data_IF_413490265618
#
_entry.id   IF_413490265618
#
_cell.length_a   1.000
_cell.length_b   1.000
_cell.length_c   1.000
_cell.angle_alpha   90.00
_cell.angle_beta   90.00
_cell.angle_gamma   90.00
#
_symmetry.space_group_name_H-M   'P 1'
#
loop_
_entity.id
_entity.type
_entity.pdbx_description
1 polymer ?
#
# COMPACT_ATOMS: atom_id res chain seq x y z
N UNK A 1 55.14 -27.84 -36.66
CA UNK A 1 55.95 -26.69 -35.94
C UNK A 1 54.84 -26.15 -34.90
N UNK A 2 55.01 -26.32 -33.58
CA UNK A 2 55.73 -25.69 -32.62
C UNK A 2 56.15 -24.11 -32.54
N UNK A 3 56.09 -24.15 -31.76
CA UNK A 3 55.82 -24.45 -30.26
C UNK A 3 56.09 -22.62 -29.00
N UNK A 4 54.68 -22.79 -28.38
CA UNK A 4 55.22 -21.89 -27.42
C UNK A 4 56.52 -20.45 -26.74
N UNK A 5 55.48 -19.43 -26.56
CA UNK A 5 56.42 -19.28 -25.02
C UNK A 5 55.21 -18.03 -24.62
N UNK A 6 54.06 -17.90 -23.56
CA UNK A 6 54.85 -17.89 -22.03
C UNK A 6 55.06 -17.07 -21.61
N UNK A 7 54.20 -16.53 -20.05
CA UNK A 7 54.93 -16.21 -19.03
C UNK A 7 53.64 -15.70 -18.48
N UNK A 8 53.42 -15.80 -16.89
CA UNK A 8 53.51 -16.44 -15.85
C UNK A 8 52.67 -15.25 -14.53
N UNK A 9 52.30 -16.27 -13.96
CA UNK A 9 51.80 -16.01 -12.28
C UNK A 9 51.83 -14.87 -11.82
N UNK A 10 50.53 -14.43 -10.82
CA UNK A 10 50.71 -14.31 -9.58
C UNK A 10 49.27 -14.76 -8.81
N UNK A 11 49.90 -15.50 -8.06
CA UNK A 11 48.86 -15.90 -7.13
C UNK A 11 48.79 -14.75 -5.93
N UNK A 12 47.31 -14.46 -5.62
CA UNK A 12 46.92 -14.00 -4.46
C UNK A 12 45.50 -14.07 -4.25
N UNK A 13 45.55 -15.24 -2.94
CA UNK A 13 44.01 -15.06 -2.18
C UNK A 13 43.78 -13.90 -1.81
N UNK A 14 42.22 -13.29 -1.96
CA UNK A 14 41.81 -13.10 -0.95
C UNK A 14 40.75 -12.82 -0.30
N UNK A 15 40.65 -12.62 1.23
CA UNK A 15 39.63 -13.01 2.17
C UNK A 15 38.29 -12.40 1.91
N UNK A 16 37.53 -13.78 2.28
CA UNK A 16 36.34 -13.17 2.69
C UNK A 16 35.89 -11.86 2.94
N UNK A 17 34.27 -11.35 2.05
CA UNK A 17 33.51 -10.48 3.42
C UNK A 17 31.93 -10.97 2.47
N UNK A 18 31.50 -12.22 3.20
CA UNK A 18 30.23 -12.76 3.02
C UNK A 18 29.69 -11.52 3.67
N UNK A 19 29.13 -10.43 2.91
CA UNK A 19 28.24 -9.43 3.21
C UNK A 19 26.87 -10.25 4.05
N UNK A 20 26.74 -10.18 5.27
CA UNK A 20 25.71 -10.72 6.23
C UNK A 20 24.88 -9.18 5.45
N UNK A 21 23.87 -10.40 4.74
CA UNK A 21 22.33 -9.80 4.74
C UNK A 21 21.59 -9.37 6.47
N UNK A 22 21.96 -8.13 6.63
CA UNK A 22 21.26 -7.87 7.86
C UNK A 22 20.17 -7.48 7.26
N UNK A 23 18.97 -8.27 7.54
CA UNK A 23 17.77 -7.62 6.90
C UNK A 23 17.61 -6.53 7.40
N UNK A 24 17.30 -5.50 6.51
CA UNK A 24 17.37 -3.87 6.58
C UNK A 24 16.56 -3.88 7.82
N UNK A 25 16.57 -3.57 8.78
CA UNK A 25 16.16 -3.28 10.36
C UNK A 25 15.00 -2.59 10.01
N UNK A 26 13.26 -3.07 10.19
CA UNK A 26 12.59 -1.81 10.60
C UNK A 26 12.89 -0.88 11.35
N UNK A 27 13.22 0.58 10.28
CA UNK A 27 13.33 1.39 10.56
C UNK A 27 11.99 1.66 12.05
N UNK A 28 12.36 2.03 12.77
CA UNK A 28 11.34 2.65 13.88
C UNK A 28 10.18 3.79 13.94
N UNK A 29 9.44 3.87 13.96
CA UNK A 29 8.34 4.73 14.00
C UNK A 29 9.15 5.98 14.81
N UNK A 30 8.69 7.09 14.09
CA UNK A 30 9.08 8.90 14.98
C UNK A 30 8.45 8.33 16.53
N UNK A 31 10.13 9.16 17.31
CA UNK A 31 9.37 8.62 18.65
C UNK A 31 8.51 10.44 19.26
N UNK A 32 8.85 11.22 18.61
CA UNK A 32 7.84 12.40 18.52
C UNK A 32 6.27 12.52 18.42
N UNK A 33 5.98 11.60 17.82
CA UNK A 33 4.23 11.30 17.32
C UNK A 33 3.83 10.95 18.69
N UNK A 34 2.54 11.25 18.61
CA UNK A 34 1.51 10.78 19.63
C UNK A 34 1.08 9.53 19.67
N UNK A 35 0.99 8.46 20.49
CA UNK A 35 0.77 6.80 20.60
C UNK A 35 -0.71 7.09 21.16
N UNK A 36 -1.43 6.25 20.37
CA UNK A 36 -2.39 5.49 21.11
C UNK A 36 -2.80 4.40 20.71
N UNK A 37 -3.16 3.62 21.99
CA UNK A 37 -3.05 2.02 22.26
C UNK A 37 -4.66 1.80 22.07
N UNK A 38 -4.58 0.66 21.49
CA UNK A 38 -5.71 0.10 21.51
C UNK A 38 -5.50 -1.33 22.08
N UNK A 39 -5.85 -1.79 23.23
CA UNK A 39 -5.78 -3.22 23.81
C UNK A 39 -6.65 -4.26 23.52
N UNK A 40 -6.30 -4.91 22.80
CA UNK A 40 -7.44 -6.22 22.50
C UNK A 40 -7.09 -7.27 23.44
N UNK A 41 -8.39 -7.33 24.57
CA UNK A 41 -8.30 -8.33 25.64
C UNK A 41 -8.95 -9.44 25.32
N UNK A 42 -8.63 -10.74 25.59
CA UNK A 42 -9.28 -12.07 25.70
C UNK A 42 -10.19 -12.06 26.65
N UNK A 43 -11.04 -12.81 26.41
CA UNK A 43 -12.13 -13.52 28.01
C UNK A 43 -11.13 -13.01 29.45
N UNK A 44 -11.82 -13.40 30.34
CA UNK A 44 -10.75 -13.26 31.54
C UNK A 44 -11.20 -14.80 31.75
N UNK A 45 -11.71 -15.92 31.37
CA UNK A 45 -12.17 -17.16 31.93
C UNK A 45 -11.76 -17.79 30.60
N UNK A 46 -11.26 -19.20 31.17
CA UNK A 46 -10.58 -20.23 30.19
C UNK A 46 -11.39 -20.94 29.26
N UNK A 47 -11.78 -21.30 28.21
CA UNK A 47 -12.70 -21.44 27.05
C UNK A 47 -12.63 -23.04 27.54
N UNK A 48 -11.78 -23.61 28.01
CA UNK A 48 -11.95 -25.09 28.16
C UNK A 48 -12.23 -25.58 28.95
N UNK A 49 -12.09 -24.67 31.14
CA UNK A 49 -12.58 -25.05 32.34
C UNK A 49 -13.07 -24.04 33.12
N UNK A 50 -13.31 -23.17 32.45
CA UNK A 50 -14.14 -21.71 33.08
C UNK A 50 -13.25 -21.01 33.87
N UNK A 51 -12.55 -21.25 34.72
CA UNK A 51 -11.69 -20.69 35.75
C UNK A 51 -11.11 -19.51 35.11
N UNK A 52 -10.35 -18.64 36.60
CA UNK A 52 -10.17 -17.31 35.83
C UNK A 52 -8.23 -17.50 35.61
N UNK A 53 -8.00 -16.72 34.03
CA UNK A 53 -6.99 -16.25 33.15
C UNK A 53 -5.85 -15.80 33.88
N UNK A 54 -4.44 -16.01 34.07
CA UNK A 54 -3.49 -14.99 34.45
C UNK A 54 -3.07 -14.21 33.07
N UNK A 55 -2.65 -13.23 33.37
CA UNK A 55 -1.29 -12.20 31.96
C UNK A 55 -0.64 -13.14 31.86
N UNK A 56 -0.18 -13.61 30.61
CA UNK A 56 1.32 -14.18 29.68
C UNK A 56 2.21 -13.36 29.93
N UNK A 57 1.82 -12.30 28.81
CA UNK A 57 2.36 -11.18 28.09
C UNK A 57 1.82 -10.48 26.82
N UNK A 58 2.36 -9.45 26.25
CA UNK A 58 1.62 -9.19 25.25
C UNK A 58 2.77 -8.74 24.35
N UNK A 59 1.54 -8.73 22.71
CA UNK A 59 2.26 -8.92 21.63
C UNK A 59 2.03 -7.17 21.07
N UNK A 60 3.20 -6.28 20.46
CA UNK A 60 2.80 -5.10 19.93
C UNK A 60 2.67 -5.53 18.32
N UNK A 61 2.00 -4.23 17.85
CA UNK A 61 2.30 -3.61 16.28
C UNK A 61 1.98 -2.19 16.41
N UNK A 62 3.19 -1.57 16.01
CA UNK A 62 2.86 0.01 15.56
C UNK A 62 2.54 0.21 14.29
N UNK A 63 1.40 1.30 13.58
CA UNK A 63 1.27 1.90 12.64
C UNK A 63 1.19 3.16 12.34
N UNK A 64 2.33 3.82 11.67
CA UNK A 64 2.04 5.05 11.54
C UNK A 64 0.33 5.66 10.38
N UNK A 65 -0.40 6.63 10.96
CA UNK A 65 -1.83 7.02 11.04
C UNK A 65 -1.51 8.39 10.75
N UNK A 66 -2.64 8.97 9.54
CA UNK A 66 -3.27 10.21 9.68
C UNK A 66 -4.67 10.33 9.74
N UNK A 67 -4.38 11.00 10.61
CA UNK A 67 -6.01 11.66 11.72
C UNK A 67 -6.09 12.41 12.02
N UNK A 68 -7.32 13.66 11.18
CA UNK A 68 -7.45 15.03 12.06
C UNK A 68 -6.13 15.71 10.96
N UNK A 69 -5.75 15.52 9.88
CA UNK A 69 -4.40 16.39 9.70
C UNK A 69 -3.10 15.83 10.63
N UNK A 70 -3.35 15.21 11.37
CA UNK A 70 -1.92 14.88 12.16
C UNK A 70 -1.52 13.15 11.92
N UNK A 71 -0.13 13.31 12.20
CA UNK A 71 0.23 12.41 12.43
C UNK A 71 0.61 11.43 13.27
N UNK A 72 -0.23 10.44 13.61
CA UNK A 72 0.00 9.62 14.92
C UNK A 72 0.57 8.28 15.03
N UNK A 73 1.03 7.18 15.93
CA UNK A 73 1.02 5.83 15.83
C UNK A 73 0.04 5.33 16.81
N UNK A 74 -0.48 4.49 15.96
CA UNK A 74 -1.35 3.23 16.21
C UNK A 74 -1.00 2.06 16.91
N UNK A 75 -0.46 2.02 18.00
CA UNK A 75 -0.39 0.97 18.97
C UNK A 75 -1.34 -0.46 18.77
N UNK A 76 -1.58 -1.04 18.25
CA UNK A 76 -1.89 -2.42 18.90
C UNK A 76 -1.65 -2.99 19.87
N UNK A 77 -2.13 -3.31 21.11
CA UNK A 77 -1.79 -4.62 22.18
C UNK A 77 -2.38 -5.80 22.21
N UNK A 78 -1.56 -6.76 21.65
CA UNK A 78 -2.93 -8.10 21.69
C UNK A 78 -2.34 -8.78 23.12
N UNK A 79 -3.37 -8.32 24.20
CA UNK A 79 -2.63 -9.28 25.46
C UNK A 79 -2.83 -10.97 25.26
N UNK A 80 -2.04 -11.37 25.95
CA UNK A 80 -2.05 -13.41 25.68
C UNK A 80 -2.40 -13.68 27.38
N UNK A 81 -3.51 -14.28 27.66
CA UNK A 81 -3.59 -15.10 28.78
C UNK A 81 -3.20 -16.08 28.88
N UNK A 82 -3.16 -16.86 29.96
CA UNK A 82 -2.76 -18.80 30.42
C UNK A 82 -4.00 -18.95 31.37
N UNK A 83 -4.05 -20.04 31.14
CA UNK A 83 -5.29 -20.77 32.20
C UNK A 83 -3.83 -21.42 32.92
N UNK A 84 -3.76 -21.31 34.64
CA UNK A 84 -3.09 -21.84 35.58
C UNK A 84 -3.51 -23.36 36.16
N UNK A 85 -4.36 -23.71 35.31
CA UNK A 85 -5.19 -25.10 35.56
C UNK A 85 -4.94 -26.46 34.61
N UNK A 86 -5.02 -25.51 33.32
CA UNK A 86 -4.98 -26.30 31.89
C UNK A 86 -3.91 -25.84 31.05
N UNK A 87 -3.18 -24.96 31.06
CA UNK A 87 -2.52 -24.15 30.32
C UNK A 87 -2.64 -23.74 29.28
N UNK A 88 -4.32 -23.95 28.99
CA UNK A 88 -4.77 -23.03 27.57
C UNK A 88 -4.18 -21.63 27.36
N UNK A 89 -3.67 -20.75 26.37
CA UNK A 89 -3.30 -19.89 25.89
C UNK A 89 -4.32 -19.27 24.87
N UNK A 90 -4.77 -17.78 25.21
CA UNK A 90 -5.56 -17.26 24.79
C UNK A 90 -5.05 -16.35 24.35
N UNK A 91 -5.50 -15.81 23.18
CA UNK A 91 -5.00 -13.98 22.56
C UNK A 91 -5.87 -13.70 21.32
N UNK A 92 -6.63 -12.67 21.51
CA UNK A 92 -7.57 -11.66 20.53
C UNK A 92 -6.26 -11.73 19.11
N UNK A 93 -6.77 -12.22 17.73
CA UNK A 93 -6.43 -12.30 16.82
C UNK A 93 -5.94 -11.02 16.34
N UNK A 94 -5.31 -10.79 15.77
CA UNK A 94 -4.48 -9.23 14.83
C UNK A 94 -6.26 -8.80 14.16
N UNK A 95 -6.34 -7.46 13.86
CA UNK A 95 -7.22 -6.88 13.01
C UNK A 95 -7.14 -7.20 11.91
N UNK A 96 -7.71 -7.43 11.04
CA UNK A 96 -7.45 -7.47 9.94
C UNK A 96 -6.92 -6.22 8.76
N UNK A 97 -6.01 -6.30 8.49
CA UNK A 97 -5.28 -4.76 7.78
C UNK A 97 -5.43 -5.15 6.28
N UNK A 98 -5.51 -3.98 5.36
CA UNK A 98 -5.95 -4.28 4.45
C UNK A 98 -4.45 -4.13 3.61
N UNK A 99 -3.06 -4.37 3.83
CA UNK A 99 -1.94 -4.38 2.89
C UNK A 99 -1.31 -5.38 4.79
N UNK A 100 -1.11 -6.40 4.88
CA UNK A 100 -0.49 -7.55 5.77
C UNK A 100 0.82 -7.02 5.95
N UNK A 101 1.25 -6.98 7.28
CA UNK A 101 2.61 -6.22 7.76
C UNK A 101 3.04 -5.08 7.56
N UNK A 102 1.66 -4.15 6.93
CA UNK A 102 2.27 -2.44 6.42
C UNK A 102 2.78 -1.53 7.79
N UNK A 103 3.33 -1.29 7.58
CA UNK A 103 3.66 0.06 8.94
C UNK A 103 2.57 0.96 8.83
N UNK A 104 1.97 1.62 7.69
CA UNK A 104 1.43 2.10 7.21
C UNK A 104 -0.54 1.90 7.77
N UNK A 105 -1.00 2.39 8.66
CA UNK A 105 -2.00 2.07 9.33
C UNK A 105 -3.14 2.68 7.87
N UNK A 106 -4.10 1.56 7.74
CA UNK A 106 -5.33 1.95 6.77
C UNK A 106 -5.83 3.76 6.44
N UNK A 107 -5.93 4.68 7.49
CA UNK A 107 -5.80 6.23 7.36
C UNK A 107 -4.64 6.93 6.53
N UNK A 108 -3.74 6.48 6.50
CA UNK A 108 -2.56 7.11 6.01
C UNK A 108 -2.58 6.70 4.87
N UNK A 109 -2.85 5.20 4.32
CA UNK A 109 -3.33 4.39 2.59
C UNK A 109 -4.04 5.86 2.06
N UNK A 110 -5.44 5.59 3.12
CA UNK A 110 -6.80 6.28 2.54
C UNK A 110 -6.15 8.05 1.97
N UNK A 111 -5.59 8.85 3.17
CA UNK A 111 -4.93 10.09 3.10
C UNK A 111 -3.85 10.16 1.96
N UNK A 112 -3.04 8.89 1.46
CA UNK A 112 -2.36 9.23 0.13
C UNK A 112 -3.00 9.15 -0.74
N UNK A 113 -4.00 8.09 -1.00
CA UNK A 113 -4.85 7.81 -1.84
C UNK A 113 -5.79 9.05 -2.57
N UNK A 114 -6.39 9.53 -1.69
CA UNK A 114 -7.55 10.79 -1.56
C UNK A 114 -6.94 12.06 -2.11
N UNK A 115 -5.32 12.08 -1.45
CA UNK A 115 -4.37 13.03 -1.36
C UNK A 115 -3.81 13.06 -3.45
N UNK A 116 -3.48 11.52 -3.78
CA UNK A 116 -2.97 11.74 -5.28
C UNK A 116 -4.45 11.22 -5.87
N UNK A 117 -5.12 11.22 -5.77
CA UNK A 117 -6.21 11.05 -7.00
C UNK A 117 -7.17 12.41 -7.02
N UNK A 118 -7.96 12.63 -5.83
CA UNK A 118 -8.61 13.62 -5.48
C UNK A 118 -8.09 14.86 -5.64
N UNK A 119 -7.12 15.29 -4.88
CA UNK A 119 -6.22 16.74 -4.92
C UNK A 119 -5.16 16.40 -5.68
N UNK A 120 -4.75 15.98 -6.62
CA UNK A 120 -3.80 15.61 -7.48
C UNK A 120 -2.76 16.25 -6.89
N UNK A 121 -2.09 15.42 -5.78
CA UNK A 121 -0.88 15.71 -5.01
C UNK A 121 -0.22 14.61 -5.43
N UNK A 122 0.98 14.73 -6.27
CA UNK A 122 2.01 13.57 -6.93
C UNK A 122 3.12 13.10 -5.42
N UNK A 123 2.96 11.65 -5.24
CA UNK A 123 3.58 11.10 -4.16
C UNK A 123 4.80 11.78 -3.67
N UNK A 124 5.82 12.24 -3.97
CA UNK A 124 6.81 13.32 -3.88
C UNK A 124 6.59 14.43 -3.09
N UNK A 125 5.12 14.89 -3.63
CA UNK A 125 4.99 16.55 -2.79
C UNK A 125 4.30 15.84 -1.69
N UNK A 126 3.38 14.55 -1.72
CA UNK A 126 3.44 14.16 -0.14
C UNK A 126 4.38 13.65 0.89
N UNK A 127 5.50 13.52 0.15
CA UNK A 127 6.56 12.65 1.08
C UNK A 127 7.19 13.94 1.71
N UNK A 128 7.57 15.47 0.83
CA UNK A 128 7.85 16.52 1.24
C UNK A 128 7.51 16.94 2.09
N UNK A 129 5.67 17.14 2.16
CA UNK A 129 4.96 17.67 3.11
C UNK A 129 4.86 16.69 4.27
N UNK A 130 5.21 15.58 4.36
CA UNK A 130 5.13 14.59 5.34
C UNK A 130 6.55 14.97 6.00
N UNK A 131 7.25 15.27 5.80
CA UNK A 131 8.98 15.68 6.14
C UNK A 131 9.11 16.92 6.92
N UNK A 132 7.85 17.68 6.87
CA UNK A 132 8.01 18.85 7.81
C UNK A 132 7.35 18.66 9.05
N UNK A 133 6.74 17.27 9.16
CA UNK A 133 5.90 16.87 10.03
C UNK A 133 7.38 16.27 10.88
N UNK A 134 8.20 16.10 10.50
CA UNK A 134 9.02 14.85 10.55
C UNK A 134 9.07 13.49 10.58
N UNK A 135 8.22 13.10 9.41
CA UNK A 135 7.65 11.79 8.76
C UNK A 135 8.48 11.92 7.28
N UNK A 136 9.16 10.68 7.54
CA UNK A 136 10.08 9.93 6.37
C UNK A 136 8.75 9.19 5.76
N UNK A 137 8.33 9.67 4.47
CA UNK A 137 7.72 8.68 3.46
C UNK A 137 8.42 8.07 2.51
N UNK A 138 8.62 7.49 2.27
CA UNK A 138 9.58 6.54 1.15
C UNK A 138 8.48 6.91 -0.39
N UNK A 139 9.00 7.03 -1.45
CA UNK A 139 8.28 7.38 -2.85
C UNK A 139 7.79 5.75 -2.68
N UNK A 140 9.00 4.75 -3.36
CA UNK A 140 8.46 3.37 -3.50
C UNK A 140 7.91 2.91 -2.73
N UNK A 141 7.58 2.83 -1.53
CA UNK A 141 7.05 2.62 -0.20
C UNK A 141 5.44 2.97 -0.66
N UNK A 142 5.24 4.16 -0.53
CA UNK A 142 3.81 4.54 -0.99
C UNK A 142 3.63 4.12 -2.57
N UNK A 143 4.06 4.39 -3.54
CA UNK A 143 4.09 3.59 -4.95
C UNK A 143 3.30 2.34 -4.47
N UNK A 144 3.82 1.51 -3.92
CA UNK A 144 3.61 0.02 -3.83
C UNK A 144 2.61 -0.16 -2.78
N UNK A 145 2.52 0.85 -1.87
CA UNK A 145 0.77 0.53 -1.00
C UNK A 145 -0.20 1.05 -1.90
N UNK A 146 0.04 1.48 -2.85
CA UNK A 146 -1.40 2.31 -3.89
C UNK A 146 -1.28 1.14 -4.84
N UNK A 147 -0.55 0.73 -5.26
CA UNK A 147 -0.76 -0.34 -6.19
C UNK A 147 -1.74 -1.72 -5.25
N UNK A 148 -0.80 -2.02 -4.00
CA UNK A 148 -2.28 -3.01 -3.41
C UNK A 148 -3.17 -2.54 -2.99
N UNK A 149 -3.71 -1.38 -2.67
CA UNK A 149 -4.80 -0.75 -2.74
C UNK A 149 -5.77 -0.64 -3.67
N UNK A 150 -5.06 -0.77 -5.35
CA UNK A 150 -5.55 -0.84 -6.38
C UNK A 150 -6.09 -2.01 -6.37
N UNK A 151 -5.50 -3.43 -6.09
CA UNK A 151 -5.63 -4.57 -5.98
C UNK A 151 -7.12 -5.33 -5.36
N UNK A 152 -7.07 -4.17 -4.06
CA UNK A 152 -8.54 -4.26 -2.72
C UNK A 152 -9.19 -3.81 -3.40
N UNK A 153 -9.19 -2.85 -4.18
CA UNK A 153 -10.08 -1.93 -5.02
C UNK A 153 -10.80 -2.86 -6.05
N UNK A 154 -9.91 -3.72 -6.96
CA UNK A 154 -10.28 -4.66 -7.84
C UNK A 154 -12.01 -5.01 -7.75
N UNK A 155 -12.39 -5.35 -6.85
CA UNK A 155 -13.80 -6.31 -6.74
C UNK A 155 -14.85 -5.26 -7.34
N UNK A 156 -14.54 -3.88 -6.85
CA UNK A 156 -15.62 -2.79 -6.76
C UNK A 156 -15.62 -2.04 -8.05
N UNK A 157 -14.29 -1.92 -8.86
CA UNK A 157 -14.21 -1.21 -9.96
C UNK A 157 -14.58 -2.10 -11.15
N UNK A 158 -14.93 -3.60 -10.50
CA UNK A 158 -14.58 -4.26 -12.43
C UNK A 158 -16.40 -4.24 -12.69
N UNK A 159 -17.30 -4.33 -11.25
CA UNK A 159 -18.47 -4.09 -11.24
C UNK A 159 -19.13 -2.34 -12.09
N UNK A 160 -18.31 -1.52 -11.07
CA UNK A 160 -18.21 -0.21 -11.67
C UNK A 160 -18.61 -0.27 -13.19
N UNK A 161 -17.40 -0.93 -13.39
CA UNK A 161 -16.97 -0.53 -15.31
C UNK A 161 -18.29 -1.35 -15.98
N UNK A 162 -18.02 -2.99 -15.78
CA UNK A 162 -19.46 -3.22 -16.43
C UNK A 162 -20.78 -2.59 -16.12
N UNK A 163 -20.99 -1.74 -15.04
CA UNK A 163 -22.24 -0.68 -14.88
C UNK A 163 -22.27 0.56 -16.32
N UNK A 164 -21.08 0.82 -15.75
CA UNK A 164 -20.72 1.95 -17.20
C UNK A 164 -20.92 1.54 -18.11
N UNK A 165 -20.31 0.54 -18.97
CA UNK A 165 -20.03 0.14 -20.45
C UNK A 165 -21.61 -0.61 -20.64
N UNK A 166 -22.91 -0.82 -19.74
CA UNK A 166 -24.01 -1.65 -19.85
C UNK A 166 -24.84 -0.30 -20.21
N UNK A 167 -24.51 1.11 -20.14
CA UNK A 167 -25.44 2.27 -20.43
C UNK A 167 -25.67 2.52 -21.98
N UNK A 168 -26.90 2.61 -22.36
CA UNK A 168 -27.38 2.99 -23.59
C UNK A 168 -26.91 3.85 -24.32
N UNK A 169 -26.86 5.19 -23.32
CA UNK A 169 -25.91 6.63 -23.94
C UNK A 169 -24.95 6.21 -22.91
N UNK A 170 -23.85 6.43 -23.36
CA UNK A 170 -22.23 6.89 -23.17
C UNK A 170 -21.67 7.94 -23.45
N UNK A 171 -21.24 9.32 -22.27
CA UNK A 171 -20.27 9.68 -23.03
C UNK A 171 -18.93 9.20 -22.63
N UNK A 172 -17.90 10.03 -23.74
CA UNK A 172 -16.42 9.79 -23.66
C UNK A 172 -15.85 10.89 -24.06
N UNK A 173 -15.01 11.06 -23.32
CA UNK A 173 -13.94 12.12 -23.63
C UNK A 173 -12.27 11.59 -23.57
N UNK A 174 -11.80 11.85 -24.84
CA UNK A 174 -10.27 11.50 -24.83
C UNK A 174 -9.34 12.89 -24.77
N UNK A 175 -8.47 12.90 -23.66
CA UNK A 175 -7.89 13.65 -23.29
C UNK A 175 -6.45 13.24 -23.74
N UNK A 176 -5.55 13.69 -24.49
CA UNK A 176 -3.78 13.42 -24.75
C UNK A 176 -3.41 14.17 -24.04
N UNK A 177 -2.29 12.91 -23.07
CA UNK A 177 -1.68 13.83 -22.36
C UNK A 177 -0.23 13.38 -22.29
N UNK A 178 0.92 14.20 -22.29
CA UNK A 178 2.63 13.88 -22.38
C UNK A 178 3.03 12.64 -20.95
N UNK A 179 3.21 12.07 -21.52
CA UNK A 179 3.79 10.81 -20.74
C UNK A 179 5.25 10.38 -21.15
N UNK A 180 6.26 10.34 -19.58
CA UNK A 180 7.57 10.48 -20.19
C UNK A 180 8.40 9.48 -20.84
N UNK A 181 9.29 9.23 -21.77
CA UNK A 181 9.92 8.22 -22.34
C UNK A 181 11.28 7.83 -21.86
N UNK A 182 11.28 6.94 -20.61
CA UNK A 182 12.55 6.86 -19.91
C UNK A 182 13.32 6.32 -21.22
N UNK A 183 14.92 6.69 -21.05
CA UNK A 183 16.02 6.56 -22.06
C UNK A 183 15.80 7.34 -23.33
N UNK A 184 14.78 7.81 -23.81
CA UNK A 184 14.60 9.17 -24.25
C UNK A 184 14.57 10.78 -24.40
N UNK A 185 14.78 11.54 -23.09
CA UNK A 185 14.76 12.79 -22.68
C UNK A 185 13.70 12.89 -23.31
N UNK A 186 12.56 12.37 -24.01
CA UNK A 186 11.15 13.51 -24.60
C UNK A 186 10.10 12.68 -24.21
N UNK A 187 8.95 13.56 -24.24
CA UNK A 187 7.81 12.94 -24.03
C UNK A 187 6.80 11.88 -25.10
N UNK A 188 6.34 11.15 -24.83
CA UNK A 188 5.07 10.59 -26.16
C UNK A 188 3.61 10.83 -25.98
N UNK A 189 2.82 10.78 -26.53
CA UNK A 189 1.38 11.02 -25.88
C UNK A 189 1.11 10.02 -25.86
N UNK A 190 0.25 9.81 -24.59
CA UNK A 190 -0.11 9.12 -23.70
C UNK A 190 -1.91 9.44 -24.24
N UNK A 191 -2.77 8.58 -24.08
CA UNK A 191 -4.19 8.80 -24.05
C UNK A 191 -5.20 8.61 -22.75
N UNK A 192 -6.11 9.35 -22.50
CA UNK A 192 -6.83 9.01 -21.56
C UNK A 192 -8.54 9.16 -21.67
N UNK A 193 -9.14 8.46 -21.41
CA UNK A 193 -10.59 7.98 -22.08
C UNK A 193 -11.08 8.30 -21.10
N UNK A 194 -12.14 8.87 -20.74
CA UNK A 194 -13.32 8.85 -19.73
C UNK A 194 -14.79 8.39 -19.95
N UNK A 195 -15.40 7.55 -19.19
CA UNK A 195 -16.76 7.23 -19.55
C UNK A 195 -17.24 7.42 -18.93
N UNK A 196 -18.59 8.23 -18.70
CA UNK A 196 -19.72 8.98 -18.01
C UNK A 196 -20.90 8.22 -18.10
N UNK A 197 -22.00 7.66 -17.59
CA UNK A 197 -23.04 7.21 -17.83
C UNK A 197 -23.77 8.06 -16.27
N UNK A 198 -24.51 8.87 -17.16
CA UNK A 198 -25.13 9.94 -16.88
C UNK A 198 -26.34 10.82 -17.79
N UNK A 199 -27.73 10.51 -17.56
CA UNK A 199 -28.48 10.33 -18.18
C UNK A 199 -29.89 10.87 -17.65
N UNK A 200 -29.50 11.45 -16.34
CA UNK A 200 -30.76 12.26 -15.52
C UNK A 200 -30.82 13.72 -15.74
N UNK A 201 -30.20 14.27 -17.08
CA UNK A 201 -30.97 15.31 -17.46
C UNK A 201 -31.68 15.20 -18.64
N UNK A 202 -32.13 13.43 -19.39
CA UNK A 202 -33.06 13.15 -20.12
C UNK A 202 -34.22 12.02 -19.06
N UNK A 203 -34.00 12.65 -17.99
CA UNK A 203 -35.09 11.64 -16.84
C UNK A 203 -35.14 10.21 -16.44
N UNK A 204 -33.71 10.05 -16.41
CA UNK A 204 -33.44 8.40 -15.84
C UNK A 204 -32.87 8.75 -14.29
N UNK A 205 -33.33 7.91 -13.88
CA UNK A 205 -33.69 7.57 -12.27
C UNK A 205 -32.21 6.24 -11.96
N UNK A 206 -31.70 6.03 -13.24
CA UNK A 206 -30.13 5.40 -12.90
C UNK A 206 -29.20 5.79 -12.01
N UNK A 207 -28.94 5.23 -11.50
CA UNK A 207 -27.24 6.17 -10.19
C UNK A 207 -26.31 6.88 -11.36
N UNK A 208 -25.82 8.05 -11.27
CA UNK A 208 -24.69 8.36 -12.20
C UNK A 208 -23.58 7.57 -12.17
N UNK A 209 -22.42 7.45 -12.98
CA UNK A 209 -21.32 6.42 -12.45
C UNK A 209 -20.13 7.10 -14.06
N UNK A 210 -19.18 7.14 -13.14
CA UNK A 210 -17.65 7.22 -13.91
C UNK A 210 -16.43 6.51 -14.12
N UNK A 211 -15.98 6.59 -15.28
CA UNK A 211 -14.67 5.57 -14.95
C UNK A 211 -13.93 6.34 -16.36
N UNK A 212 -12.56 5.64 -15.72
CA UNK A 212 -11.77 6.09 -16.76
C UNK A 212 -10.54 4.67 -17.21
N UNK A 213 -10.08 5.06 -18.53
CA UNK A 213 -9.08 4.06 -19.06
C UNK A 213 -8.03 4.76 -19.54
N UNK A 214 -6.77 4.55 -19.35
CA UNK A 214 -5.45 5.01 -19.78
C UNK A 214 -5.10 3.80 -20.57
N UNK A 215 -4.71 4.84 -22.08
CA UNK A 215 -3.46 3.61 -22.98
C UNK A 215 -2.63 4.39 -23.40
N UNK A 216 -1.20 3.69 -23.48
CA UNK A 216 0.35 3.83 -23.82
C UNK A 216 0.01 4.04 -25.36
N UNK A 217 0.46 4.42 -26.36
CA UNK A 217 0.51 4.56 -27.58
C UNK A 217 1.83 3.36 -27.96
N UNK A 218 1.50 2.39 -28.66
CA UNK A 218 2.84 1.17 -28.56
C UNK A 218 2.95 -0.41 -27.98
N UNK A 219 2.24 -0.26 -26.92
CA UNK A 219 1.60 -1.60 -26.08
C UNK A 219 0.00 -1.95 -26.26
N UNK A 220 0.00 -3.72 -26.06
CA UNK A 220 -1.35 -4.12 -26.08
C UNK A 220 -1.94 -3.58 -24.65
N UNK A 221 -3.44 -3.02 -24.92
CA UNK A 221 -4.72 -3.06 -24.12
C UNK A 221 -4.63 -4.06 -23.03
N UNK A 222 -4.62 -3.58 -21.82
CA UNK A 222 -4.95 -4.20 -20.66
C UNK A 222 -6.11 -2.91 -19.94
N UNK A 223 -7.69 -3.09 -19.94
CA UNK A 223 -8.52 -2.56 -19.39
C UNK A 223 -8.20 -3.14 -17.77
N UNK A 224 -7.53 -1.58 -17.21
CA UNK A 224 -7.02 -1.85 -15.99
C UNK A 224 -7.70 -0.80 -15.26
N UNK A 225 -8.25 -1.20 -14.00
CA UNK A 225 -8.93 -0.49 -12.82
C UNK A 225 -7.92 0.70 -12.74
N UNK A 226 -7.90 1.56 -12.10
CA UNK A 226 -7.02 2.67 -12.09
C UNK A 226 -5.65 2.39 -11.66
N UNK A 227 -4.74 2.15 -12.28
CA UNK A 227 -3.13 2.04 -11.88
C UNK A 227 -2.57 3.31 -12.31
N UNK A 228 -1.60 3.70 -11.20
CA UNK A 228 -0.90 4.88 -11.36
C UNK A 228 0.15 4.97 -11.60
N UNK A 229 0.22 5.95 -12.01
CA UNK A 229 1.60 6.48 -12.42
C UNK A 229 2.30 6.97 -11.26
#
# INVERSE_FOLDING_TARGET
MDVRRAQARGANASISNATTDEAASRQALPAHLPREDHVLKPESSCPDCGRPMQVLGEDESEQLARVAAAFKVIRTIQRKLVCPCCSTITQPPMPGLPIQRSIAHPSLLADILVSKYADHQPLYRQSAIAARDGVTLDRASMGRGVGQCEALCAPLTEPLRRYTMAATKLHADDTPIPVLSPGNRKTRTGRLWVYVRDDHRSGSTQPAQSGSRTRRTGKASILKPISPV
#
